data_IF_161472270297
#
_entry.id   IF_161472270297
#
_cell.length_a   1.000
_cell.length_b   1.000
_cell.length_c   1.000
_cell.angle_alpha   90.00
_cell.angle_beta   90.00
_cell.angle_gamma   90.00
#
_symmetry.space_group_name_H-M   'P 1'
#
loop_
_entity.id
_entity.type
_entity.pdbx_description
1 polymer ?
#
# COMPACT_ATOMS: atom_id res chain seq x y z
N UNK A 1 0.08 -16.66 -14.87
CA UNK A 1 1.14 -15.57 -15.21
C UNK A 1 1.58 -15.14 -16.20
N UNK A 2 1.32 -13.89 -16.61
CA UNK A 2 2.37 -13.67 -17.50
C UNK A 2 3.83 -13.68 -17.27
N UNK A 3 4.45 -14.82 -18.21
CA UNK A 3 5.81 -14.34 -17.92
C UNK A 3 6.61 -13.30 -19.24
N UNK A 4 6.93 -12.44 -18.17
CA UNK A 4 7.52 -11.24 -19.08
C UNK A 4 8.86 -11.47 -19.62
N UNK A 5 8.99 -12.43 -20.78
CA UNK A 5 10.10 -12.79 -21.21
C UNK A 5 10.70 -11.32 -21.85
N UNK A 6 11.41 -10.75 -20.30
CA UNK A 6 12.06 -9.11 -20.22
C UNK A 6 13.53 -9.86 -21.23
N UNK A 7 13.82 -9.13 -22.81
CA UNK A 7 15.15 -9.55 -23.13
C UNK A 7 15.91 -8.51 -22.08
N UNK A 8 17.45 -8.83 -21.96
CA UNK A 8 18.46 -8.65 -21.07
C UNK A 8 18.70 -6.70 -22.07
N UNK A 9 18.15 -5.67 -21.21
CA UNK A 9 18.80 -4.21 -22.04
C UNK A 9 20.26 -4.07 -21.23
N UNK A 10 20.84 -3.30 -21.63
CA UNK A 10 22.11 -2.59 -21.73
C UNK A 10 21.93 -1.27 -21.49
N UNK A 11 22.13 -0.65 -20.14
CA UNK A 11 21.75 0.77 -19.79
C UNK A 11 22.99 1.34 -19.38
N UNK A 12 22.89 2.52 -19.15
CA UNK A 12 24.83 3.36 -18.62
C UNK A 12 24.23 3.88 -17.23
N UNK A 13 24.89 3.78 -16.31
CA UNK A 13 24.73 4.69 -14.89
C UNK A 13 25.37 6.16 -15.56
N UNK A 14 24.42 7.07 -15.74
CA UNK A 14 24.79 8.74 -15.32
C UNK A 14 25.65 9.00 -14.73
N UNK A 15 26.33 9.98 -14.60
CA UNK A 15 27.34 10.98 -13.66
C UNK A 15 26.69 11.02 -12.90
N UNK A 16 26.04 11.12 -12.36
CA UNK A 16 24.62 11.09 -10.94
C UNK A 16 24.46 9.87 -10.29
N UNK A 17 25.26 9.09 -10.53
CA UNK A 17 24.72 7.26 -10.23
C UNK A 17 23.20 6.45 -10.55
N UNK A 18 22.33 7.78 -11.46
CA UNK A 18 21.49 7.31 -12.41
C UNK A 18 21.08 6.10 -13.19
N UNK A 19 20.34 5.33 -12.60
CA UNK A 19 19.93 4.28 -13.92
C UNK A 19 18.24 4.33 -14.48
N UNK A 20 18.00 4.98 -15.72
CA UNK A 20 17.15 4.88 -16.28
C UNK A 20 16.08 3.34 -16.38
N UNK A 21 14.94 2.67 -15.73
CA UNK A 21 15.08 1.83 -15.97
C UNK A 21 13.73 2.14 -16.99
N UNK A 22 13.01 3.24 -17.21
CA UNK A 22 11.42 3.52 -17.85
C UNK A 22 10.62 4.13 -17.59
N UNK A 23 9.80 5.05 -17.54
CA UNK A 23 8.43 5.64 -17.50
C UNK A 23 7.13 4.83 -16.69
N UNK A 24 7.24 3.83 -16.95
CA UNK A 24 6.42 2.73 -16.56
C UNK A 24 6.69 2.39 -15.12
N UNK A 25 8.07 2.31 -14.59
CA UNK A 25 8.36 2.21 -13.21
C UNK A 25 8.53 3.68 -12.59
N UNK A 26 8.28 4.74 -13.35
CA UNK A 26 8.03 6.13 -12.64
C UNK A 26 7.39 6.20 -11.14
N UNK A 27 7.72 6.69 -10.08
CA UNK A 27 6.76 6.70 -8.55
C UNK A 27 7.12 5.48 -7.47
N UNK A 28 7.67 4.18 -8.21
CA UNK A 28 7.88 3.27 -7.48
C UNK A 28 8.79 2.96 -6.90
N UNK A 29 8.58 2.61 -5.07
CA UNK A 29 10.13 2.13 -4.40
C UNK A 29 10.80 1.17 -5.20
N UNK A 30 11.25 0.72 -5.06
CA UNK A 30 12.96 -0.28 -5.39
C UNK A 30 13.60 -0.72 -4.19
N UNK A 31 13.95 -1.98 -4.14
CA UNK A 31 14.95 -2.31 -3.32
C UNK A 31 15.69 -2.62 -4.20
N UNK A 32 17.11 -1.66 -3.93
CA UNK A 32 18.33 -2.33 -4.52
C UNK A 32 19.59 -2.60 -3.56
N UNK A 33 20.21 -4.03 -4.09
CA UNK A 33 20.22 -5.03 -3.10
C UNK A 33 22.12 -5.32 -4.16
N UNK A 34 23.55 -5.42 -3.44
CA UNK A 34 23.97 -5.44 -4.12
C UNK A 34 24.63 -6.96 -3.70
N UNK A 35 24.25 -7.99 -4.60
CA UNK A 35 24.18 -10.11 -4.04
C UNK A 35 26.04 -10.28 -4.17
N UNK A 36 26.53 -9.51 -5.06
CA UNK A 36 28.52 -9.98 -5.09
C UNK A 36 29.10 -8.84 -5.65
N UNK A 37 29.82 -8.18 -5.53
CA UNK A 37 30.30 -6.98 -6.37
C UNK A 37 30.42 -7.01 -7.51
N UNK A 38 29.91 -5.69 -8.35
CA UNK A 38 29.49 -5.53 -9.68
C UNK A 38 27.78 -6.26 -9.98
N UNK A 39 27.40 -6.97 -9.01
CA UNK A 39 26.47 -7.77 -9.10
C UNK A 39 25.14 -7.10 -8.06
N UNK A 40 24.01 -6.49 -8.75
CA UNK A 40 22.58 -6.04 -8.10
C UNK A 40 21.48 -6.47 -8.84
N UNK A 41 20.53 -6.52 -7.69
CA UNK A 41 19.06 -7.29 -7.78
C UNK A 41 18.74 -5.91 -7.47
N UNK A 42 17.55 -5.65 -8.41
CA UNK A 42 16.79 -4.52 -8.40
C UNK A 42 15.47 -5.06 -8.13
N UNK A 43 13.95 -4.83 -6.92
CA UNK A 43 13.01 -5.93 -6.88
C UNK A 43 11.98 -3.96 -6.53
N UNK A 44 11.15 -4.00 -7.48
CA UNK A 44 9.92 -3.08 -6.48
C UNK A 44 9.22 -3.66 -5.11
N UNK A 45 9.07 -3.00 -4.59
CA UNK A 45 8.72 -3.24 -2.95
C UNK A 45 7.52 -2.36 -2.69
N UNK A 46 6.84 -2.22 -1.96
CA UNK A 46 6.11 -2.07 -1.17
C UNK A 46 5.91 -1.37 0.67
N UNK A 47 6.57 -0.43 0.64
CA UNK A 47 7.12 0.15 2.02
C UNK A 47 5.42 0.40 3.14
N UNK A 48 5.39 -0.44 3.87
CA UNK A 48 4.56 0.04 4.94
C UNK A 48 5.23 0.37 6.22
N UNK A 49 4.80 1.71 6.90
CA UNK A 49 5.35 2.34 7.81
C UNK A 49 4.76 0.76 9.07
N UNK A 50 5.89 1.09 10.05
CA UNK A 50 5.83 0.45 11.12
C UNK A 50 4.51 0.03 11.86
N UNK A 51 3.66 1.68 12.60
CA UNK A 51 2.54 1.76 13.27
C UNK A 51 1.30 1.60 12.09
N UNK A 52 1.61 1.18 10.75
CA UNK A 52 0.73 0.83 10.16
C UNK A 52 0.46 -0.87 9.61
N UNK A 53 1.79 -1.75 9.74
CA UNK A 53 2.08 -2.71 9.28
C UNK A 53 1.10 -3.68 10.19
N UNK A 54 0.35 -3.45 11.04
CA UNK A 54 -0.67 -4.54 11.65
C UNK A 54 -1.73 -4.46 11.17
N UNK A 55 -2.13 -3.78 10.19
CA UNK A 55 -2.94 -3.64 8.94
C UNK A 55 -3.55 -4.69 7.69
N UNK A 56 -1.74 -5.62 7.79
CA UNK A 56 -2.10 -6.23 6.64
C UNK A 56 -1.63 -7.55 7.27
N UNK A 57 -1.92 -7.69 9.13
CA UNK A 57 -2.23 -9.21 9.42
C UNK A 57 -3.57 -9.65 8.98
N UNK A 58 -3.46 -10.73 9.19
CA UNK A 58 -4.31 -11.57 8.16
C UNK A 58 -6.26 -11.39 8.91
N UNK A 59 -5.70 -11.30 10.25
CA UNK A 59 -6.79 -10.75 11.04
C UNK A 59 -7.95 -9.74 10.56
N UNK A 60 -6.55 -8.77 11.02
CA UNK A 60 -7.18 -7.11 10.72
C UNK A 60 -7.29 -6.64 9.57
N UNK A 61 -6.66 -7.24 8.44
CA UNK A 61 -7.11 -6.82 6.98
C UNK A 61 -8.58 -8.07 6.28
N UNK A 62 -8.48 -8.73 6.82
CA UNK A 62 -10.23 -9.63 7.01
C UNK A 62 -11.07 -8.78 7.92
N UNK A 63 -11.14 -8.72 9.20
CA UNK A 63 -12.14 -7.44 9.80
C UNK A 63 -11.76 -6.41 8.90
N UNK A 64 -11.11 -5.35 8.98
CA UNK A 64 -10.97 -4.19 7.40
C UNK A 64 -11.97 -4.23 6.58
N UNK A 65 -11.54 -5.75 5.75
CA UNK A 65 -12.62 -5.45 4.99
C UNK A 65 -14.00 -6.24 5.14
N UNK A 66 -14.32 -6.84 6.05
CA UNK A 66 -16.14 -6.91 6.35
C UNK A 66 -16.17 -5.95 7.11
N UNK A 67 -15.72 -5.12 7.62
CA UNK A 67 -16.49 -3.66 7.95
C UNK A 67 -16.95 -2.73 6.95
N UNK A 68 -15.62 -2.80 6.29
CA UNK A 68 -15.92 -1.89 4.84
C UNK A 68 -17.11 -2.36 3.64
N UNK A 69 -16.88 -3.31 3.81
CA UNK A 69 -18.32 -3.70 3.16
C UNK A 69 -20.13 -4.02 3.71
N UNK A 70 -19.72 -4.02 4.96
CA UNK A 70 -20.34 -3.81 5.93
C UNK A 70 -21.20 -2.06 5.69
N UNK A 71 -20.33 -1.07 6.22
CA UNK A 71 -20.68 0.23 5.64
C UNK A 71 -20.93 0.49 4.27
N UNK A 72 -20.32 0.15 2.80
CA UNK A 72 -20.75 0.61 1.85
C UNK A 72 -22.69 0.29 1.85
N UNK A 73 -23.02 -0.63 2.58
CA UNK A 73 -24.34 -0.95 2.44
C UNK A 73 -25.22 0.03 3.43
N UNK A 74 -24.55 0.18 4.44
CA UNK A 74 -25.15 1.16 5.49
C UNK A 74 -24.43 2.13 5.66
N UNK A 75 -24.52 3.31 4.67
CA UNK A 75 -24.28 4.61 4.70
C UNK A 75 -24.90 5.36 6.29
N UNK A 76 -23.80 6.06 6.44
CA UNK A 76 -24.19 6.95 7.71
C UNK A 76 -25.69 7.97 7.70
N UNK A 77 -26.27 7.93 8.65
CA UNK A 77 -27.42 8.79 8.20
C UNK A 77 -27.52 9.23 9.60
N UNK A 78 -27.96 11.11 9.26
CA UNK A 78 -27.93 11.73 11.02
C UNK A 78 -29.58 11.79 11.28
N UNK A 79 -30.42 11.18 10.66
CA UNK A 79 -32.10 10.55 10.85
C UNK A 79 -32.42 10.35 12.22
N UNK A 80 -31.23 10.16 13.43
CA UNK A 80 -31.61 9.30 14.75
C UNK A 80 -30.37 10.30 15.33
N UNK A 81 -30.08 11.07 14.98
CA UNK A 81 -28.88 12.21 15.36
C UNK A 81 -29.80 13.03 16.94
N UNK A 82 -30.74 13.62 16.78
CA UNK A 82 -31.69 14.43 17.61
C UNK A 82 -31.83 13.03 18.77
N UNK A 83 -32.44 12.66 18.48
CA UNK A 83 -32.72 11.03 18.91
C UNK A 83 -31.46 10.48 20.15
N UNK A 84 -30.86 9.86 19.39
CA UNK A 84 -29.55 9.67 20.34
C UNK A 84 -28.86 11.18 21.14
N UNK A 85 -28.69 12.08 20.94
CA UNK A 85 -28.48 13.33 21.61
C UNK A 85 -29.19 13.52 22.90
N UNK A 86 -30.30 13.46 22.91
CA UNK A 86 -31.69 13.14 23.58
C UNK A 86 -31.24 12.03 24.67
N UNK A 87 -30.96 10.95 24.71
CA UNK A 87 -30.66 9.82 25.06
C UNK A 87 -29.98 9.94 26.04
N UNK A 88 -28.82 10.27 25.58
CA UNK A 88 -27.26 10.36 26.20
C UNK A 88 -27.47 12.02 26.96
N UNK A 89 -28.33 12.81 26.82
CA UNK A 89 -28.14 13.60 27.90
C UNK A 89 -28.87 13.69 29.49
N UNK A 90 -30.11 12.77 28.83
CA UNK A 90 -31.01 11.92 29.82
C UNK A 90 -30.43 11.18 31.25
N UNK A 91 -29.05 10.80 31.08
CA UNK A 91 -28.37 9.44 31.53
C UNK A 91 -27.48 10.25 32.33
N UNK A 92 -27.76 11.14 32.90
CA UNK A 92 -26.75 12.38 33.82
C UNK A 92 -27.81 12.57 35.10
#
# INVERSE_FOLDING_TARGET
MQTIASHPSVKVIGANGQISLGKQFAGRQVLVEEQETGVWLIRTATVIPDNERWLHETQAAFDLARVTAWSTLHPASDSQTDSILAAATQNK
#
